data_IF_109557369017
#
_entry.id   IF_109557369017
#
_cell.length_a   1.000
_cell.length_b   1.000
_cell.length_c   1.000
_cell.angle_alpha   90.00
_cell.angle_beta   90.00
_cell.angle_gamma   90.00
#
_symmetry.space_group_name_H-M   'P 1'
#
loop_
_entity.id
_entity.type
_entity.pdbx_description
1 polymer ?
#
# COMPACT_ATOMS: atom_id res chain seq x y z
N UNK A 1 -42.32 22.44 -12.63
CA UNK A 1 -41.23 23.56 -11.65
C UNK A 1 -40.11 22.54 -12.07
N UNK A 2 -38.48 23.19 -12.69
CA UNK A 2 -37.59 23.05 -12.72
C UNK A 2 -36.28 22.31 -12.08
N UNK A 3 -35.80 21.51 -11.72
CA UNK A 3 -34.62 21.16 -10.96
C UNK A 3 -33.86 22.17 -11.48
N UNK A 4 -32.66 23.06 -10.51
CA UNK A 4 -31.40 22.86 -11.07
C UNK A 4 -30.67 22.16 -10.48
N UNK A 5 -29.43 21.82 -11.77
CA UNK A 5 -28.48 21.06 -11.31
C UNK A 5 -27.74 21.93 -11.02
N UNK A 6 -26.41 21.10 -10.55
CA UNK A 6 -25.35 21.92 -9.76
C UNK A 6 -24.06 21.49 -10.68
N UNK A 7 -23.87 22.05 -11.41
CA UNK A 7 -22.27 21.71 -12.04
C UNK A 7 -21.03 22.55 -11.46
N UNK A 8 -20.24 22.00 -10.59
CA UNK A 8 -18.80 22.65 -10.02
C UNK A 8 -18.14 22.93 -11.54
N UNK A 9 -17.43 24.08 -11.63
CA UNK A 9 -16.27 23.96 -12.57
C UNK A 9 -14.95 24.22 -12.27
N UNK A 10 -13.78 23.32 -13.51
CA UNK A 10 -12.50 22.98 -12.77
C UNK A 10 -11.87 24.38 -13.05
N UNK A 11 -11.15 24.95 -11.99
CA UNK A 11 -10.11 25.91 -12.12
C UNK A 11 -8.93 25.49 -12.07
N UNK A 12 -8.33 25.37 -13.55
CA UNK A 12 -6.70 25.41 -13.46
C UNK A 12 -6.12 26.96 -13.43
N UNK A 13 -5.43 27.30 -12.61
CA UNK A 13 -4.53 28.51 -13.14
C UNK A 13 -3.24 28.52 -13.95
N UNK A 14 -3.23 29.33 -14.74
CA UNK A 14 -2.40 29.50 -16.20
C UNK A 14 -1.73 30.63 -15.44
N UNK A 15 -0.20 30.34 -16.00
CA UNK A 15 0.71 31.57 -15.83
C UNK A 15 0.25 33.11 -16.28
N UNK A 16 0.97 33.94 -15.38
CA UNK A 16 1.23 35.39 -15.70
C UNK A 16 2.28 35.80 -14.84
N UNK A 17 3.65 36.61 -14.91
CA UNK A 17 3.71 37.04 -15.85
C UNK A 17 5.27 37.63 -15.13
N UNK A 18 6.18 38.03 -15.80
CA UNK A 18 7.51 38.99 -15.66
C UNK A 18 7.25 40.18 -14.70
N UNK A 19 7.93 40.50 -13.68
CA UNK A 19 9.62 41.39 -14.33
C UNK A 19 10.30 42.10 -13.18
N UNK A 20 11.90 41.61 -13.02
CA UNK A 20 12.85 42.28 -13.22
C UNK A 20 13.08 43.35 -11.61
N UNK A 21 13.82 43.71 -10.98
CA UNK A 21 14.86 44.88 -10.71
C UNK A 21 15.35 44.25 -9.73
N UNK A 22 17.16 44.25 -9.98
CA UNK A 22 18.37 44.85 -9.89
C UNK A 22 18.80 44.90 -8.42
N UNK A 23 19.73 44.03 -7.76
CA UNK A 23 20.84 44.48 -7.69
C UNK A 23 21.50 44.98 -6.44
N UNK A 24 22.31 44.50 -5.37
CA UNK A 24 23.39 45.47 -4.66
C UNK A 24 24.15 44.02 -4.09
N UNK A 25 25.76 45.12 -5.03
CA UNK A 25 27.08 44.19 -4.56
C UNK A 25 27.40 44.61 -3.24
N UNK A 26 27.89 43.79 -2.17
CA UNK A 26 28.81 43.28 -1.23
C UNK A 26 29.24 42.50 -1.21
N UNK A 27 30.53 42.56 -1.32
CA UNK A 27 31.61 41.87 -1.26
C UNK A 27 32.67 41.69 0.30
N UNK A 28 33.54 41.29 0.75
CA UNK A 28 34.35 40.70 2.10
C UNK A 28 33.19 40.40 2.91
N UNK A 29 33.63 38.82 3.89
CA UNK A 29 34.57 38.54 3.52
C UNK A 29 34.57 37.67 5.23
N UNK A 30 34.65 36.36 5.54
CA UNK A 30 35.42 36.02 6.81
C UNK A 30 35.43 34.35 5.96
N UNK A 31 36.40 33.61 6.70
CA UNK A 31 36.80 32.39 6.12
C UNK A 31 35.65 31.51 7.72
N UNK A 32 34.93 30.42 7.35
CA UNK A 32 34.31 29.52 7.36
C UNK A 32 34.58 28.55 6.66
N UNK A 33 35.03 27.20 6.94
CA UNK A 33 34.68 26.00 6.14
C UNK A 33 33.45 25.49 6.81
N UNK A 34 32.20 25.62 6.38
CA UNK A 34 31.41 24.99 6.54
C UNK A 34 30.77 24.66 5.51
N UNK A 35 31.28 23.04 5.31
CA UNK A 35 30.21 22.80 3.78
C UNK A 35 29.04 22.32 4.07
N UNK A 36 27.72 23.76 3.99
CA UNK A 36 26.88 23.82 3.53
C UNK A 36 26.36 22.08 2.83
N UNK A 37 26.06 21.40 3.47
CA UNK A 37 25.24 19.99 3.45
C UNK A 37 23.96 20.10 3.02
N UNK A 38 23.67 19.99 1.53
CA UNK A 38 22.56 20.59 0.52
C UNK A 38 21.31 19.82 1.89
N UNK A 39 19.96 20.54 2.13
CA UNK A 39 19.16 20.15 2.50
C UNK A 39 18.69 18.27 2.07
N UNK A 40 18.85 17.60 3.00
CA UNK A 40 18.99 15.81 2.85
C UNK A 40 17.36 15.83 1.56
N UNK A 41 17.10 15.09 0.58
CA UNK A 41 15.71 14.66 0.29
C UNK A 41 15.28 14.43 1.70
N UNK A 42 13.47 15.20 1.64
CA UNK A 42 12.95 15.31 2.72
C UNK A 42 12.62 13.80 2.80
N UNK A 43 12.12 13.29 4.22
CA UNK A 43 12.20 11.67 5.07
C UNK A 43 11.43 11.16 3.89
N UNK A 44 11.38 9.97 2.97
CA UNK A 44 10.42 9.42 2.13
C UNK A 44 9.59 8.88 3.10
N UNK A 45 8.00 8.92 2.95
CA UNK A 45 7.29 8.24 3.90
C UNK A 45 7.26 7.16 3.69
N UNK A 46 8.06 6.63 2.51
CA UNK A 46 8.44 4.68 1.97
C UNK A 46 9.96 4.66 2.22
N UNK A 47 10.07 5.07 3.34
CA UNK A 47 11.75 4.97 4.22
C UNK A 47 11.27 3.46 5.38
N UNK A 48 12.10 2.20 5.23
CA UNK A 48 12.14 1.33 5.92
C UNK A 48 12.04 1.94 7.15
N UNK A 49 10.44 1.18 7.52
CA UNK A 49 9.67 1.63 8.86
C UNK A 49 11.05 1.73 9.88
N UNK A 50 11.15 2.96 10.35
CA UNK A 50 11.93 3.65 11.16
C UNK A 50 11.68 2.97 12.73
N UNK A 51 10.03 2.78 12.85
CA UNK A 51 9.26 1.25 13.65
C UNK A 51 8.83 0.68 13.97
N UNK A 52 9.91 -0.24 12.33
CA UNK A 52 9.07 -1.48 12.42
C UNK A 52 10.42 -2.07 13.99
N UNK A 53 9.88 -3.34 14.15
CA UNK A 53 10.57 -4.25 15.06
C UNK A 53 11.55 -5.38 14.53
N UNK A 54 13.00 -4.81 15.04
CA UNK A 54 14.28 -5.45 14.49
C UNK A 54 13.84 -7.28 14.25
N UNK A 55 12.77 -7.83 14.94
CA UNK A 55 12.57 -9.56 14.26
C UNK A 55 11.60 -9.22 13.32
N UNK A 56 11.48 -8.17 12.67
CA UNK A 56 10.84 -8.21 11.19
C UNK A 56 12.04 -8.00 10.11
N UNK A 57 12.91 -6.94 10.32
CA UNK A 57 14.00 -6.29 9.69
C UNK A 57 15.05 -7.35 9.36
N UNK A 58 14.71 -8.35 10.41
CA UNK A 58 16.12 -9.78 10.35
C UNK A 58 15.89 -10.95 9.41
N UNK A 59 14.28 -11.01 9.03
CA UNK A 59 14.11 -11.78 8.53
C UNK A 59 14.11 -12.06 6.92
N UNK A 60 14.26 -13.03 6.29
CA UNK A 60 14.44 -13.10 4.86
C UNK A 60 13.01 -13.03 4.63
N UNK A 61 12.12 -13.00 4.87
CA UNK A 61 10.47 -12.98 4.31
C UNK A 61 9.84 -12.35 5.47
N UNK A 62 8.98 -11.64 5.18
CA UNK A 62 7.31 -11.20 6.46
C UNK A 62 6.81 -12.51 6.47
N UNK A 63 6.14 -12.03 8.05
CA UNK A 63 5.57 -13.72 8.40
C UNK A 63 3.89 -13.67 7.26
N UNK A 64 3.52 -14.55 7.14
CA UNK A 64 1.90 -14.41 6.40
C UNK A 64 1.20 -13.85 6.83
N UNK A 65 -0.15 -13.81 6.15
CA UNK A 65 -1.19 -12.71 6.41
C UNK A 65 -2.01 -13.60 6.87
N UNK A 66 -2.42 -12.97 8.30
CA UNK A 66 -3.70 -13.30 9.22
C UNK A 66 -4.67 -13.97 8.45
N UNK A 67 -5.12 -15.08 8.76
CA UNK A 67 -6.02 -15.68 8.26
C UNK A 67 -7.28 -14.65 8.78
N UNK A 68 -7.64 -14.65 9.79
CA UNK A 68 -8.67 -13.82 9.88
C UNK A 68 -8.87 -12.51 9.65
N UNK A 69 -7.66 -11.28 8.73
CA UNK A 69 -7.75 -10.48 7.70
C UNK A 69 -8.33 -10.92 6.50
N UNK A 70 -8.56 -12.17 5.99
CA UNK A 70 -8.93 -12.83 4.39
C UNK A 70 -9.67 -13.48 4.76
N UNK A 71 -11.32 -13.13 4.09
CA UNK A 71 -12.34 -13.72 4.04
C UNK A 71 -12.32 -14.30 2.81
N UNK A 72 -12.93 -15.83 2.42
CA UNK A 72 -13.10 -16.43 1.19
C UNK A 72 -14.44 -16.99 1.22
N UNK A 73 -15.45 -16.11 0.14
CA UNK A 73 -16.74 -16.92 -0.33
C UNK A 73 -16.63 -17.90 -1.59
N UNK A 74 -16.97 -19.07 -0.94
CA UNK A 74 -16.86 -20.29 -2.34
C UNK A 74 -17.91 -19.97 -3.32
N UNK A 75 -19.16 -19.18 -2.89
CA UNK A 75 -20.28 -19.19 -3.76
C UNK A 75 -20.33 -17.97 -4.49
N UNK A 76 -19.34 -17.08 -3.74
CA UNK A 76 -19.23 -15.66 -5.02
C UNK A 76 -18.27 -15.89 -5.92
N UNK A 77 -16.90 -16.93 -5.32
CA UNK A 77 -15.95 -16.95 -5.48
C UNK A 77 -14.90 -15.13 -5.48
N UNK A 78 -15.14 -14.58 -3.96
CA UNK A 78 -14.36 -13.46 -4.09
C UNK A 78 -13.80 -13.41 -2.44
N UNK A 79 -12.50 -13.00 -2.76
CA UNK A 79 -11.91 -12.64 -1.48
C UNK A 79 -12.26 -11.33 -1.17
N UNK A 80 -12.42 -11.55 0.43
CA UNK A 80 -12.12 -10.04 0.96
C UNK A 80 -11.19 -10.17 1.69
N UNK A 81 -10.33 -8.99 1.55
CA UNK A 81 -9.20 -8.36 2.01
C UNK A 81 -8.94 -7.16 3.09
N UNK A 82 -9.15 -7.56 4.34
CA UNK A 82 -9.27 -6.41 5.16
C UNK A 82 -7.90 -5.52 5.15
N UNK A 83 -8.18 -4.29 5.75
CA UNK A 83 -7.11 -3.46 6.13
C UNK A 83 -5.97 -3.70 6.49
N UNK A 84 -4.58 -3.75 5.86
CA UNK A 84 -3.68 -3.79 6.64
C UNK A 84 -2.86 -2.73 7.23
N UNK A 85 -1.87 -3.25 8.09
CA UNK A 85 -1.35 -1.85 9.14
C UNK A 85 -0.39 -1.31 8.33
N UNK A 86 -0.01 0.31 8.11
CA UNK A 86 0.46 1.13 7.59
C UNK A 86 0.42 0.75 6.13
N UNK A 87 1.31 1.03 5.06
CA UNK A 87 1.76 0.96 4.25
C UNK A 87 1.62 -0.38 3.20
N UNK A 88 1.20 -1.25 3.83
CA UNK A 88 1.28 -2.31 3.39
C UNK A 88 -0.15 -2.95 2.18
N UNK A 89 0.75 -3.69 1.22
CA UNK A 89 -0.42 -4.02 -0.29
C UNK A 89 -0.26 -4.98 -0.31
N UNK A 90 -1.99 -5.84 -0.35
CA UNK A 90 -2.44 -6.75 -0.88
C UNK A 90 -1.72 -7.47 -2.10
N UNK A 91 -1.36 -8.48 -2.12
CA UNK A 91 -1.20 -9.08 -3.85
C UNK A 91 -1.63 -10.53 -3.78
N UNK A 92 -2.16 -10.82 -5.40
CA UNK A 92 -2.61 -11.86 -5.23
C UNK A 92 -2.02 -12.48 -6.48
N UNK A 93 -1.31 -14.21 -6.69
CA UNK A 93 -0.73 -14.17 -7.51
C UNK A 93 -2.02 -15.76 -8.03
N UNK A 94 -2.09 -15.54 -9.57
CA UNK A 94 -3.01 -16.83 -10.16
C UNK A 94 -2.34 -17.84 -10.31
N UNK A 95 -2.43 -19.01 -10.73
CA UNK A 95 -1.23 -20.06 -11.13
C UNK A 95 -1.04 -19.38 -13.01
N UNK A 96 0.36 -19.81 -13.11
CA UNK A 96 1.04 -19.25 -14.11
C UNK A 96 0.89 -17.61 -14.74
N UNK A 97 0.25 -16.73 -13.83
CA UNK A 97 0.43 -14.92 -13.38
C UNK A 97 1.57 -14.67 -12.83
N UNK A 98 2.24 -13.63 -13.07
CA UNK A 98 2.69 -12.93 -12.02
C UNK A 98 1.61 -12.22 -11.55
N UNK A 99 2.42 -11.92 -10.26
CA UNK A 99 1.69 -11.50 -8.93
C UNK A 99 1.22 -9.80 -9.46
N UNK A 100 -0.27 -9.23 -9.10
CA UNK A 100 -0.82 -8.11 -9.17
C UNK A 100 -1.24 -7.36 -7.77
N UNK A 101 -1.19 -6.75 -7.32
CA UNK A 101 -2.18 -5.32 -6.29
C UNK A 101 -3.21 -5.96 -6.74
N UNK A 102 -4.36 -5.78 -5.93
CA UNK A 102 -5.81 -6.04 -5.48
C UNK A 102 -6.37 -5.10 -4.60
N UNK A 103 -7.81 -5.01 -4.99
CA UNK A 103 -8.38 -4.25 -4.26
C UNK A 103 -8.75 -5.01 -3.19
N UNK A 104 -9.26 -4.23 -2.69
CA UNK A 104 -9.79 -4.91 -0.89
C UNK A 104 -10.99 -6.22 -1.53
N UNK A 105 -11.87 -6.10 -2.30
CA UNK A 105 -12.61 -7.20 -3.04
C UNK A 105 -12.40 -7.58 -3.90
N UNK A 106 -11.63 -8.77 -4.12
CA UNK A 106 -11.19 -9.90 -5.34
C UNK A 106 -11.89 -10.74 -6.04
N UNK A 107 -12.38 -10.84 -6.93
CA UNK A 107 -13.18 -12.03 -7.81
C UNK A 107 -12.27 -13.06 -8.30
N UNK A 108 -12.12 -13.99 -7.91
CA UNK A 108 -11.08 -14.87 -8.25
C UNK A 108 -12.09 -15.53 -9.72
N UNK A 109 -10.74 -16.08 -10.43
CA UNK A 109 -11.21 -16.22 -11.92
C UNK A 109 -11.56 -17.88 -11.95
N UNK A 110 -11.82 -18.49 -12.96
CA UNK A 110 -11.97 -20.21 -12.40
C UNK A 110 -10.78 -21.14 -12.53
N UNK A 111 -9.87 -20.65 -11.39
CA UNK A 111 -9.29 -21.28 -11.06
C UNK A 111 -9.34 -22.17 -10.18
N UNK A 112 -7.81 -23.30 -9.54
CA UNK A 112 -8.07 -23.98 -8.39
C UNK A 112 -7.67 -22.86 -7.05
N UNK A 113 -8.79 -22.98 -6.30
CA UNK A 113 -8.26 -22.08 -4.82
C UNK A 113 -6.87 -22.82 -4.14
N UNK A 114 -6.94 -24.13 -4.28
CA UNK A 114 -5.19 -23.89 -4.05
C UNK A 114 -3.98 -24.04 -4.77
N UNK A 115 -4.18 -23.31 -5.67
CA UNK A 115 -3.23 -23.04 -6.48
C UNK A 115 -3.19 -21.17 -6.53
N UNK A 116 -4.17 -20.60 -6.20
CA UNK A 116 -4.04 -18.91 -6.32
C UNK A 116 -3.71 -18.86 -4.63
N UNK A 117 -2.48 -17.85 -4.85
CA UNK A 117 -1.68 -17.11 -3.62
C UNK A 117 -2.22 -15.96 -2.98
N UNK A 118 -2.61 -15.33 -2.20
CA UNK A 118 -2.87 -14.55 -1.02
C UNK A 118 -1.30 -14.42 -0.47
N UNK A 119 -0.97 -12.86 -0.41
CA UNK A 119 0.11 -12.42 0.56
C UNK A 119 0.04 -11.00 0.02
N UNK A 120 1.31 -10.44 1.38
CA UNK A 120 0.91 -8.79 1.47
C UNK A 120 2.71 -8.26 1.41
N UNK A 121 3.01 -7.26 0.96
CA UNK A 121 4.24 -6.41 0.73
C UNK A 121 4.38 -4.91 1.38
N UNK A 122 5.22 -5.19 1.69
CA UNK A 122 5.77 -3.40 2.64
C UNK A 122 6.41 -2.77 1.66
N UNK A 123 6.09 -1.63 1.37
CA UNK A 123 6.67 -0.60 0.86
C UNK A 123 8.80 -0.70 1.23
N UNK A 124 10.00 -1.05 0.74
CA UNK A 124 10.91 -1.32 1.11
C UNK A 124 11.15 -2.49 1.92
N UNK A 125 10.60 -3.57 2.09
CA UNK A 125 10.55 -4.61 2.59
C UNK A 125 10.18 -5.84 1.61
N UNK A 126 10.17 -6.88 2.10
CA UNK A 126 10.13 -8.50 1.17
C UNK A 126 8.37 -8.89 1.18
N UNK A 127 7.98 -9.17 0.46
CA UNK A 127 6.94 -9.81 0.21
C UNK A 127 6.66 -10.96 1.46
N UNK A 128 5.08 -11.26 2.05
CA UNK A 128 5.23 -12.05 3.16
C UNK A 128 4.99 -13.41 2.36
N UNK A 129 5.26 -14.45 3.30
CA UNK A 129 4.87 -16.13 2.88
C UNK A 129 3.59 -15.86 2.30
N UNK A 130 3.54 -16.71 1.48
CA UNK A 130 1.73 -16.66 0.87
C UNK A 130 1.04 -18.01 1.77
N UNK A 131 0.20 -17.45 1.66
CA UNK A 131 -1.20 -18.13 2.07
C UNK A 131 -2.18 -18.66 0.87
N UNK A 132 -2.93 -19.87 0.67
CA UNK A 132 -3.36 -20.22 -0.06
C UNK A 132 -5.03 -19.78 -0.04
N UNK A 133 -5.49 -19.69 -0.89
CA UNK A 133 -7.26 -19.42 -1.11
C UNK A 133 -7.83 -20.34 -0.27
N UNK A 134 -7.42 -21.79 -0.46
CA UNK A 134 -7.71 -23.29 -0.12
C UNK A 134 -7.68 -23.33 1.41
N UNK A 135 -6.35 -22.74 2.07
CA UNK A 135 -5.92 -22.39 2.90
C UNK A 135 -6.91 -21.47 3.63
N UNK A 136 -7.41 -20.49 3.09
CA UNK A 136 -8.34 -19.57 3.85
C UNK A 136 -9.94 -20.28 3.71
N UNK A 137 -9.82 -20.60 3.25
CA UNK A 137 -11.54 -21.22 3.07
C UNK A 137 -11.65 -22.34 4.57
N UNK A 138 -10.52 -23.24 4.46
CA UNK A 138 -10.27 -24.64 5.49
C UNK A 138 -10.51 -23.51 7.06
N UNK A 139 -9.40 -22.39 7.12
CA UNK A 139 -9.51 -21.46 8.43
C UNK A 139 -10.94 -20.67 8.83
N UNK A 140 -11.36 -20.27 7.92
CA UNK A 140 -12.73 -18.94 8.13
C UNK A 140 -13.67 -20.28 8.34
N UNK A 141 -13.48 -21.65 8.15
CA UNK A 141 -14.90 -22.04 7.88
C UNK A 141 -15.15 -22.73 9.79
N UNK A 142 -13.87 -22.73 10.72
CA UNK A 142 -13.52 -22.88 11.67
C UNK A 142 -14.56 -21.95 12.68
N UNK A 143 -14.54 -20.77 12.15
CA UNK A 143 -15.07 -19.74 12.87
C UNK A 143 -16.54 -19.42 12.88
N UNK A 144 -17.21 -19.86 12.38
CA UNK A 144 -18.76 -20.89 12.69
C UNK A 144 -18.88 -20.47 13.90
N UNK A 145 -19.09 -19.32 14.86
CA UNK A 145 -19.14 -19.53 16.05
C UNK A 145 -20.41 -20.46 16.34
N UNK A 146 -20.38 -21.08 17.33
CA UNK A 146 -21.37 -21.80 18.46
C UNK A 146 -22.27 -20.99 18.97
N UNK A 147 -23.31 -20.09 18.46
CA UNK A 147 -24.11 -18.84 19.17
C UNK A 147 -25.48 -19.42 19.31
N UNK A 148 -25.41 -20.61 20.13
CA UNK A 148 -26.88 -20.73 21.09
C UNK A 148 -27.64 -21.26 20.18
N UNK A 149 -28.36 -22.36 20.66
CA UNK A 149 -29.68 -22.96 20.43
C UNK A 149 -30.18 -22.66 21.98
#
# INVERSE_FOLDING_TARGET
>A
MTAPRYTRPNTRPLRRTCARVALFLLPIGFLGCGTATPPGPPPSPHALGANDPAWIVNRGSLPPPDTDRINYDERTRTVTLYDLPGNDCWRIQLPGEASKLVAPQFRVPDADAAEVLVYYTRPGLRASTPVTVKQIQECGSTHVSFAGR
#
